data_IF_365618921095
#
_entry.id   IF_365618921095
#
_cell.length_a   1.000
_cell.length_b   1.000
_cell.length_c   1.000
_cell.angle_alpha   90.00
_cell.angle_beta   90.00
_cell.angle_gamma   90.00
#
_symmetry.space_group_name_H-M   'P 1'
#
loop_
_entity.id
_entity.type
_entity.pdbx_description
1 polymer ?
#
# COMPACT_ATOMS: atom_id res chain seq x y z
N UNK A 1 -72.67 27.92 -4.03
CA UNK A 1 -71.36 28.26 -4.69
C UNK A 1 -70.59 27.58 -3.86
N UNK A 2 -69.87 27.20 -4.16
CA UNK A 2 -68.77 25.86 -3.61
C UNK A 2 -67.43 27.23 -4.01
N UNK A 3 -66.61 28.17 -3.26
CA UNK A 3 -65.51 28.34 -3.64
C UNK A 3 -65.27 28.44 -1.59
N UNK A 4 -64.03 27.40 -1.46
CA UNK A 4 -63.47 27.40 -0.46
C UNK A 4 -62.93 26.00 -0.33
N UNK A 5 -61.87 25.29 -0.79
CA UNK A 5 -61.65 24.31 -1.03
C UNK A 5 -59.72 24.36 -1.73
N UNK A 6 -59.71 25.07 -1.98
CA UNK A 6 -58.19 25.07 -2.61
C UNK A 6 -57.16 26.48 -1.95
N UNK A 7 -57.66 26.81 -1.46
CA UNK A 7 -56.22 28.31 -0.58
C UNK A 7 -56.06 27.34 0.57
N UNK A 8 -56.55 26.43 1.01
CA UNK A 8 -55.92 26.09 2.13
C UNK A 8 -54.82 24.74 2.05
N UNK A 9 -55.12 24.07 0.78
CA UNK A 9 -53.99 22.96 0.64
C UNK A 9 -52.82 24.01 -0.10
N UNK A 10 -52.81 25.06 -0.80
CA UNK A 10 -51.73 25.68 -0.95
C UNK A 10 -51.06 26.34 -0.13
N UNK A 11 -51.53 26.80 1.22
CA UNK A 11 -50.77 27.74 1.87
C UNK A 11 -50.26 26.40 3.25
N UNK A 12 -50.89 25.40 3.60
CA UNK A 12 -50.44 24.57 4.10
C UNK A 12 -49.18 23.41 3.52
N UNK A 13 -49.11 23.25 1.71
CA UNK A 13 -48.30 22.90 1.08
C UNK A 13 -46.90 23.81 1.30
N UNK A 14 -47.09 25.08 1.29
CA UNK A 14 -46.04 26.41 1.00
C UNK A 14 -45.46 26.33 2.72
N UNK A 15 -46.45 26.51 4.18
CA UNK A 15 -45.51 26.53 5.21
C UNK A 15 -44.92 24.98 5.71
N UNK A 16 -45.36 24.09 5.19
CA UNK A 16 -44.54 22.64 5.47
C UNK A 16 -43.67 21.89 4.34
N UNK A 17 -43.20 22.95 3.20
CA UNK A 17 -42.62 23.01 2.23
C UNK A 17 -40.78 22.69 2.80
N UNK A 18 -40.53 23.74 3.71
CA UNK A 18 -39.19 23.77 4.48
C UNK A 18 -39.38 22.43 5.20
N UNK A 19 -40.47 22.10 6.29
CA UNK A 19 -40.02 21.00 6.72
C UNK A 19 -40.01 19.72 6.32
N UNK A 20 -40.59 19.17 5.08
CA UNK A 20 -40.79 18.32 4.53
C UNK A 20 -39.05 18.61 3.55
N UNK A 21 -38.96 19.42 3.39
CA UNK A 21 -37.13 19.42 2.87
C UNK A 21 -35.97 18.97 4.20
N UNK A 22 -36.91 19.36 5.00
CA UNK A 22 -35.70 18.94 6.25
C UNK A 22 -35.81 17.43 6.57
N UNK A 23 -36.51 17.15 6.61
CA UNK A 23 -37.41 15.99 7.52
C UNK A 23 -36.86 14.90 5.97
N UNK A 24 -37.05 14.82 5.04
CA UNK A 24 -37.15 14.45 3.80
C UNK A 24 -38.14 14.02 2.25
N UNK A 25 -37.85 14.32 1.55
CA UNK A 25 -39.29 13.75 0.67
C UNK A 25 -40.11 12.79 0.95
N UNK A 26 -41.09 12.81 0.53
CA UNK A 26 -42.27 11.90 0.87
C UNK A 26 -42.62 10.85 0.01
N UNK A 27 -41.80 10.29 -0.69
CA UNK A 27 -41.39 9.39 -1.80
C UNK A 27 -41.57 8.14 -1.10
N UNK A 28 -42.41 7.32 -2.10
CA UNK A 28 -42.91 5.85 -2.00
C UNK A 28 -41.64 5.02 -1.66
N UNK A 29 -42.03 4.38 -0.45
CA UNK A 29 -40.60 3.28 -0.28
C UNK A 29 -40.42 2.49 -1.60
N UNK A 30 -40.47 1.93 -2.97
CA UNK A 30 -40.81 1.91 -3.74
C UNK A 30 -39.35 2.53 -4.52
N UNK A 31 -39.65 3.96 -4.93
CA UNK A 31 -38.77 4.57 -5.13
C UNK A 31 -37.34 5.01 -3.93
N UNK A 32 -37.45 4.91 -3.01
CA UNK A 32 -36.62 5.00 -2.08
C UNK A 32 -35.62 3.62 -2.63
N UNK A 33 -36.35 2.39 -2.44
CA UNK A 33 -35.52 1.26 -2.84
C UNK A 33 -34.86 1.35 -3.57
N UNK A 34 -34.98 2.43 -4.82
CA UNK A 34 -34.69 1.99 -6.22
C UNK A 34 -33.79 2.96 -6.32
N UNK A 35 -33.76 4.22 -5.72
CA UNK A 35 -32.55 5.28 -5.10
C UNK A 35 -31.40 4.63 -4.60
N UNK A 36 -31.93 3.79 -3.71
CA UNK A 36 -30.67 3.26 -2.78
C UNK A 36 -30.04 2.02 -3.69
N UNK A 37 -30.25 1.46 -4.44
CA UNK A 37 -29.68 0.29 -5.31
C UNK A 37 -29.10 1.40 -6.16
N UNK A 38 -29.17 2.37 -6.80
CA UNK A 38 -28.49 3.18 -7.97
C UNK A 38 -27.63 4.10 -7.07
N UNK A 39 -27.91 4.35 -6.15
CA UNK A 39 -26.44 4.25 -5.40
C UNK A 39 -25.58 3.66 -4.78
N UNK A 40 -26.08 2.99 -4.74
CA UNK A 40 -25.08 1.18 -4.10
C UNK A 40 -24.24 0.85 -5.69
N UNK A 41 -24.50 1.14 -6.63
CA UNK A 41 -24.34 0.59 -7.72
C UNK A 41 -22.68 2.10 -8.49
N UNK A 42 -23.44 3.65 -8.04
CA UNK A 42 -22.49 4.35 -8.21
C UNK A 42 -21.11 4.44 -7.22
N UNK A 43 -21.62 4.15 -6.05
CA UNK A 43 -20.66 3.93 -5.16
C UNK A 43 -20.01 2.72 -5.38
N UNK A 44 -20.48 1.69 -5.72
CA UNK A 44 -19.55 0.61 -6.51
C UNK A 44 -18.54 0.98 -7.48
N UNK A 45 -19.05 1.42 -8.72
CA UNK A 45 -18.12 1.68 -9.61
C UNK A 45 -17.36 2.67 -9.65
N UNK A 46 -17.77 3.83 -8.10
CA UNK A 46 -16.69 5.21 -8.09
C UNK A 46 -15.90 4.37 -7.14
N UNK A 47 -15.65 3.44 -5.93
CA UNK A 47 -14.44 3.01 -5.65
C UNK A 47 -13.58 2.20 -6.61
N UNK A 48 -14.30 1.06 -7.10
CA UNK A 48 -13.65 0.73 -7.87
C UNK A 48 -12.54 1.45 -8.85
N UNK A 49 -13.13 2.19 -9.74
CA UNK A 49 -12.28 3.16 -10.52
C UNK A 49 -11.36 3.79 -9.41
N UNK A 50 -11.80 4.51 -8.56
CA UNK A 50 -10.43 5.07 -7.39
C UNK A 50 -9.37 4.36 -7.44
N UNK A 51 -9.79 2.44 -6.85
CA UNK A 51 -8.37 2.07 -7.13
C UNK A 51 -7.94 1.23 -8.21
N UNK A 52 -8.96 1.36 -8.75
CA UNK A 52 -8.76 1.12 -10.51
C UNK A 52 -7.18 2.09 -10.84
N UNK A 53 -7.62 3.47 -10.73
CA UNK A 53 -6.80 4.31 -11.14
C UNK A 53 -5.43 4.59 -10.34
N UNK A 54 -5.59 4.22 -9.06
CA UNK A 54 -5.06 4.18 -8.72
C UNK A 54 -3.58 3.04 -8.94
N UNK A 55 -4.06 1.93 -9.06
CA UNK A 55 -3.40 0.92 -9.46
C UNK A 55 -2.69 0.62 -10.53
N UNK A 56 -3.27 1.37 -11.57
CA UNK A 56 -2.43 1.79 -13.21
C UNK A 56 -1.30 3.26 -12.66
N UNK A 57 -1.80 3.56 -11.97
CA UNK A 57 -0.56 5.22 -11.87
C UNK A 57 0.78 4.40 -11.37
N UNK A 58 0.57 3.07 -10.29
CA UNK A 58 1.20 2.88 -9.18
C UNK A 58 2.35 1.87 -10.41
N UNK A 59 1.19 0.98 -11.60
CA UNK A 59 2.04 0.25 -12.39
C UNK A 59 2.52 0.65 -13.41
N UNK A 60 2.22 2.23 -13.87
CA UNK A 60 2.94 3.04 -14.92
C UNK A 60 4.15 3.85 -14.19
N UNK A 61 4.55 4.12 -13.30
CA UNK A 61 5.03 4.44 -12.54
C UNK A 61 7.11 3.35 -12.54
N UNK A 62 6.14 2.60 -11.95
CA UNK A 62 7.48 1.00 -12.25
C UNK A 62 8.56 1.17 -10.72
N UNK A 63 8.34 2.14 -10.34
CA UNK A 63 9.32 2.52 -8.86
C UNK A 63 8.39 2.45 -7.95
N UNK A 64 7.03 2.79 -7.65
CA UNK A 64 6.15 2.51 -6.77
C UNK A 64 6.74 2.32 -5.14
N UNK A 65 6.71 3.40 -4.39
CA UNK A 65 7.25 2.56 -2.98
C UNK A 65 6.54 2.95 -2.02
N UNK A 66 6.12 1.58 -1.14
CA UNK A 66 5.39 2.11 0.01
C UNK A 66 6.33 2.04 1.14
N UNK A 67 7.59 2.15 1.41
CA UNK A 67 8.33 2.86 2.63
C UNK A 67 7.96 4.24 3.25
N UNK A 68 7.97 5.14 2.22
CA UNK A 68 7.47 6.34 2.71
C UNK A 68 6.09 6.41 3.81
N UNK A 69 5.00 5.41 3.58
CA UNK A 69 3.58 5.00 4.13
C UNK A 69 4.04 4.49 5.62
N UNK A 70 5.24 3.78 5.72
CA UNK A 70 5.57 2.45 6.48
C UNK A 70 5.75 3.03 8.02
N UNK A 71 7.34 4.04 6.84
CA UNK A 71 8.23 4.90 8.15
C UNK A 71 7.71 5.65 8.55
N UNK A 72 6.72 6.50 8.16
CA UNK A 72 6.02 7.31 8.68
C UNK A 72 4.84 7.41 9.56
N UNK A 73 5.04 5.82 10.08
CA UNK A 73 3.60 4.70 10.69
C UNK A 73 3.54 5.87 11.91
N UNK A 74 2.55 6.05 12.92
CA UNK A 74 2.09 6.42 14.58
C UNK A 74 1.44 5.84 14.62
N UNK A 75 1.52 6.06 16.42
CA UNK A 75 0.46 5.41 17.32
C UNK A 75 1.24 3.81 17.80
N UNK A 76 0.02 3.63 18.54
CA UNK A 76 0.40 2.48 19.02
C UNK A 76 0.77 0.72 17.99
N UNK A 77 0.58 0.61 16.68
CA UNK A 77 1.03 -0.26 16.11
C UNK A 77 2.03 0.12 15.39
N UNK A 78 2.76 1.38 15.15
CA UNK A 78 3.41 2.11 14.45
C UNK A 78 5.23 1.55 14.63
N UNK A 79 5.70 0.64 15.66
CA UNK A 79 6.51 -0.35 15.13
C UNK A 79 6.48 -1.80 14.52
N UNK A 80 4.90 -1.85 14.59
CA UNK A 80 4.47 -3.26 13.74
C UNK A 80 4.99 -2.76 11.91
N UNK A 81 3.99 -1.27 11.84
CA UNK A 81 4.00 -1.06 10.17
C UNK A 81 5.52 -0.80 10.03
N UNK A 82 6.29 -0.19 10.59
CA UNK A 82 7.58 0.19 10.55
C UNK A 82 8.64 -1.05 10.21
N UNK A 83 8.14 -2.01 10.59
CA UNK A 83 9.32 -3.09 10.46
C UNK A 83 8.91 -3.86 9.33
N UNK A 84 7.73 -3.08 8.47
CA UNK A 84 7.86 -3.59 6.93
C UNK A 84 8.23 -2.49 6.63
N UNK A 85 9.04 -1.91 6.52
CA UNK A 85 10.29 -1.26 5.95
C UNK A 85 11.39 -2.23 5.45
N UNK A 86 12.30 -2.55 4.08
CA UNK A 86 12.72 -2.76 4.06
C UNK A 86 14.25 -2.50 4.44
N UNK A 87 14.74 -3.32 5.56
CA UNK A 87 16.02 -3.37 6.18
C UNK A 87 15.80 -1.44 6.92
N UNK A 88 14.71 -1.49 7.46
CA UNK A 88 14.78 -0.37 8.55
C UNK A 88 15.91 0.58 8.90
N UNK A 89 16.61 -0.26 9.59
CA UNK A 89 17.86 -0.52 10.75
C UNK A 89 19.10 -0.50 9.72
N UNK A 90 18.50 -0.29 8.37
CA UNK A 90 19.94 -0.69 8.16
C UNK A 90 20.97 -1.79 7.71
N UNK A 91 20.64 -3.03 8.96
CA UNK A 91 21.58 -3.77 9.04
C UNK A 91 22.13 -4.76 7.83
N UNK A 92 21.27 -4.77 6.81
CA UNK A 92 21.93 -5.79 5.49
C UNK A 92 22.53 -4.69 5.01
N UNK A 93 22.47 -3.16 4.60
CA UNK A 93 23.38 -2.46 4.24
C UNK A 93 24.84 -2.28 4.17
N UNK A 94 24.75 -1.69 6.15
CA UNK A 94 25.70 -2.02 6.49
C UNK A 94 26.76 -3.15 6.67
N UNK A 95 26.02 -4.28 6.42
CA UNK A 95 27.05 -5.32 6.79
C UNK A 95 28.29 -5.18 5.45
N UNK A 96 28.98 -5.75 5.55
CA UNK A 96 29.99 -5.90 4.39
C UNK A 96 29.97 -7.63 4.11
N UNK A 97 30.01 -8.50 4.75
CA UNK A 97 29.88 -9.63 4.57
C UNK A 97 28.55 -9.75 3.46
N UNK A 98 27.73 -9.64 3.87
CA UNK A 98 25.87 -9.09 3.27
C UNK A 98 25.81 -8.57 2.09
N UNK A 99 26.65 -7.80 2.14
CA UNK A 99 26.96 -6.96 0.96
C UNK A 99 27.39 -7.45 -0.35
N UNK A 100 28.49 -8.21 -0.17
CA UNK A 100 29.87 -8.54 -0.73
C UNK A 100 28.93 -9.94 -1.39
N UNK A 101 28.72 -10.56 -0.22
CA UNK A 101 27.76 -11.54 -0.86
C UNK A 101 26.61 -11.45 -1.67
N UNK A 102 25.27 -10.49 -1.92
CA UNK A 102 24.72 -10.24 -2.51
C UNK A 102 24.62 -9.43 -3.62
N UNK A 103 26.17 -8.35 -3.74
CA UNK A 103 26.79 -8.12 -4.81
C UNK A 103 27.36 -9.12 -5.53
N UNK A 104 28.14 -10.34 -5.06
CA UNK A 104 28.24 -11.37 -6.13
C UNK A 104 27.47 -12.09 -6.41
N UNK A 105 26.23 -12.68 -6.16
CA UNK A 105 25.00 -13.37 -6.39
C UNK A 105 24.55 -12.55 -7.75
N UNK A 106 24.46 -11.25 -7.76
CA UNK A 106 23.81 -10.39 -8.78
C UNK A 106 24.95 -10.43 -9.92
N UNK A 107 26.18 -10.55 -9.76
CA UNK A 107 27.01 -10.54 -11.09
C UNK A 107 27.36 -11.98 -11.59
N UNK A 108 26.57 -12.82 -11.02
CA UNK A 108 26.61 -14.26 -11.27
C UNK A 108 25.62 -14.63 -11.97
N UNK A 109 24.12 -13.70 -12.03
CA UNK A 109 23.34 -13.96 -12.54
C UNK A 109 23.05 -12.65 -13.78
N UNK A 110 24.08 -11.83 -13.53
CA UNK A 110 24.52 -10.78 -14.22
C UNK A 110 25.10 -11.65 -15.88
N UNK A 111 25.94 -11.85 -15.18
CA UNK A 111 27.21 -12.96 -16.58
C UNK A 111 27.06 -14.34 -17.10
N UNK A 112 25.79 -14.79 -16.19
CA UNK A 112 24.61 -15.79 -16.75
C UNK A 112 23.70 -15.22 -17.96
N UNK A 113 22.84 -14.33 -17.37
CA UNK A 113 22.33 -13.54 -18.66
C UNK A 113 22.43 -13.20 -19.94
N UNK A 114 23.58 -12.26 -19.56
CA UNK A 114 24.63 -11.71 -20.56
C UNK A 114 25.31 -12.41 -21.13
N UNK A 115 26.12 -13.74 -20.76
CA UNK A 115 26.95 -14.60 -21.30
C UNK A 115 28.69 -13.85 -20.98
N UNK A 116 28.54 -13.35 -19.75
CA UNK A 116 30.01 -12.80 -19.86
C UNK A 116 31.38 -13.65 -20.65
N UNK A 117 31.32 -13.20 -21.38
CA UNK A 117 33.12 -13.60 -21.22
C UNK A 117 34.44 -13.50 -20.16
N UNK A 118 35.77 -14.22 -20.62
CA UNK A 118 36.33 -14.10 -19.22
C UNK A 118 37.10 -12.43 -18.76
N UNK A 119 37.10 -11.53 -19.99
CA UNK A 119 37.12 -10.52 -19.87
C UNK A 119 36.34 -9.56 -18.30
N UNK A 120 34.67 -10.17 -19.20
CA UNK A 120 33.88 -9.33 -18.58
C UNK A 120 33.77 -9.83 -17.26
N UNK A 121 34.11 -10.83 -16.67
CA UNK A 121 34.15 -11.86 -15.58
C UNK A 121 34.87 -10.81 -14.81
N UNK A 122 36.41 -10.67 -15.25
CA UNK A 122 37.32 -9.88 -14.88
C UNK A 122 36.87 -8.28 -13.74
N UNK A 123 36.26 -7.61 -15.22
CA UNK A 123 35.72 -6.40 -14.88
C UNK A 123 35.14 -6.26 -14.16
N UNK A 124 34.02 -7.37 -14.02
CA UNK A 124 32.83 -7.39 -13.00
C UNK A 124 33.41 -7.46 -11.89
N UNK A 125 34.52 -8.47 -11.23
CA UNK A 125 35.29 -8.97 -10.42
C UNK A 125 36.21 -7.51 -9.69
N UNK A 126 36.63 -7.01 -10.70
CA UNK A 126 37.67 -5.53 -10.21
C UNK A 126 36.34 -4.54 -9.82
N UNK A 127 35.34 -4.64 -10.77
CA UNK A 127 33.89 -3.88 -10.19
C UNK A 127 33.17 -4.20 -8.96
N UNK A 128 33.46 -5.41 -8.30
CA UNK A 128 32.66 -5.78 -6.77
C UNK A 128 34.30 -4.89 -5.91
N UNK A 129 35.17 -5.68 -6.16
CA UNK A 129 36.18 -4.76 -5.05
C UNK A 129 35.93 -3.36 -5.14
N UNK A 130 36.10 -2.87 -6.15
CA UNK A 130 36.19 -1.43 -5.86
C UNK A 130 34.69 -1.03 -5.14
N UNK A 131 33.76 -1.65 -5.34
CA UNK A 131 32.67 -1.30 -4.91
C UNK A 131 32.06 -1.47 -3.12
N UNK A 132 33.53 -2.65 -3.06
CA UNK A 132 33.20 -2.94 -1.47
C UNK A 132 34.05 -1.85 -0.83
N UNK A 133 35.34 -1.53 -1.37
CA UNK A 133 36.29 -0.57 -0.84
C UNK A 133 35.23 0.72 -0.71
N UNK A 134 34.60 1.36 -2.00
CA UNK A 134 33.75 2.15 -1.22
C UNK A 134 32.83 1.85 -0.33
N UNK A 135 32.14 0.84 0.01
CA UNK A 135 31.54 0.55 0.92
C UNK A 135 32.10 0.64 2.55
N UNK A 136 33.19 0.34 2.52
CA UNK A 136 34.23 0.77 3.81
C UNK A 136 34.43 2.20 4.19
N UNK A 137 34.58 2.53 2.98
CA UNK A 137 34.74 4.36 2.87
C UNK A 137 33.33 4.71 3.75
N UNK A 138 31.83 4.52 3.62
CA UNK A 138 30.77 5.00 3.80
C UNK A 138 31.10 4.63 5.41
N UNK A 139 31.27 3.26 5.69
CA UNK A 139 31.21 3.00 6.96
C UNK A 139 31.85 3.55 7.62
N UNK A 140 33.34 4.15 7.05
CA UNK A 140 34.41 5.00 7.99
C UNK A 140 33.44 6.32 8.11
N UNK A 141 33.04 7.08 7.08
CA UNK A 141 32.69 8.31 6.93
C UNK A 141 31.52 8.38 7.93
N UNK A 142 30.76 7.68 8.28
CA UNK A 142 29.34 7.72 8.97
C UNK A 142 29.40 6.84 10.61
N UNK A 143 30.97 6.25 11.10
CA UNK A 143 31.38 5.44 11.90
C UNK A 143 30.64 6.31 12.85
N UNK A 144 30.34 7.84 13.69
CA UNK A 144 30.57 8.28 14.61
C UNK A 144 28.75 8.31 14.64
N UNK A 145 28.03 8.60 13.70
CA UNK A 145 26.48 9.04 13.34
C UNK A 145 26.07 7.44 13.38
N UNK A 146 26.72 6.34 12.58
CA UNK A 146 26.21 4.44 13.37
C UNK A 146 26.33 4.54 14.77
N UNK A 147 27.35 4.89 15.18
CA UNK A 147 27.48 4.61 16.61
C UNK A 147 26.51 5.25 17.45
N UNK A 148 26.30 6.58 17.05
CA UNK A 148 24.99 7.47 17.81
C UNK A 148 23.78 6.73 17.86
N UNK A 149 23.38 6.51 16.09
CA UNK A 149 21.84 5.75 16.50
C UNK A 149 22.31 4.24 16.99
N UNK A 150 22.92 3.44 17.40
CA UNK A 150 22.89 2.02 17.94
C UNK A 150 22.40 2.66 19.19
N UNK A 151 23.08 3.78 19.65
CA UNK A 151 23.25 4.38 21.08
C UNK A 151 21.31 5.12 21.10
N UNK A 152 21.27 5.37 20.41
CA UNK A 152 19.57 5.87 20.20
C UNK A 152 19.01 4.94 20.37
N UNK A 153 19.08 3.68 19.52
CA UNK A 153 17.90 2.39 19.36
C UNK A 153 17.92 1.67 21.20
N UNK A 154 18.94 1.79 21.90
CA UNK A 154 19.49 1.12 23.18
C UNK A 154 18.77 1.95 24.02
N UNK A 155 18.07 3.68 23.74
CA UNK A 155 17.16 4.36 24.61
C UNK A 155 16.26 4.16 24.30
N UNK A 156 15.97 3.83 22.74
CA UNK A 156 14.10 3.20 22.75
C UNK A 156 14.01 1.95 23.39
N UNK A 157 14.52 1.35 23.15
CA UNK A 157 14.91 -0.03 24.21
C UNK A 157 14.18 0.44 25.72
N UNK A 158 15.07 0.97 26.02
CA UNK A 158 14.73 1.46 27.67
C UNK A 158 13.54 2.33 27.80
N UNK A 159 13.11 2.90 26.80
CA UNK A 159 11.88 3.65 27.42
C UNK A 159 10.65 2.17 27.50
N UNK A 160 10.76 1.27 26.35
CA UNK A 160 9.38 0.38 26.53
C UNK A 160 9.42 -0.52 27.97
N UNK A 161 10.60 -1.08 28.42
CA UNK A 161 10.98 -1.51 30.04
C UNK A 161 9.68 -0.69 30.86
N UNK A 162 9.82 0.81 30.69
CA UNK A 162 8.92 1.33 31.59
C UNK A 162 7.52 1.21 31.78
N UNK A 163 6.83 0.50 31.85
CA UNK A 163 5.45 0.42 31.96
C UNK A 163 4.41 1.75 32.75
N UNK A 164 5.40 2.21 34.04
CA UNK A 164 4.40 3.17 34.56
C UNK A 164 4.40 5.01 33.66
N UNK A 165 5.05 4.69 32.64
CA UNK A 165 5.11 6.02 31.87
C UNK A 165 4.12 5.94 30.43
N UNK A 166 3.67 4.63 29.89
CA UNK A 166 3.67 4.68 28.83
C UNK A 166 2.13 5.09 28.27
N UNK A 167 1.48 6.09 28.76
CA UNK A 167 0.09 6.59 28.54
C UNK A 167 0.62 8.36 28.39
N UNK A 168 2.42 8.65 29.18
CA UNK A 168 2.04 10.19 28.94
C UNK A 168 2.64 10.50 27.76
N UNK A 169 1.68 11.93 27.28
CA UNK A 169 1.80 12.69 26.27
C UNK A 169 3.49 12.89 26.33
N UNK A 170 4.08 13.27 27.33
CA UNK A 170 5.98 13.67 27.12
C UNK A 170 6.42 12.55 27.11
N UNK A 171 6.16 11.41 27.43
CA UNK A 171 6.99 10.25 27.27
C UNK A 171 6.80 10.28 25.33
N UNK A 172 6.26 10.07 24.74
CA UNK A 172 5.60 9.78 23.42
C UNK A 172 6.20 10.89 22.35
N UNK A 173 6.65 12.07 23.26
CA UNK A 173 6.91 13.17 22.68
C UNK A 173 8.53 12.90 22.57
N UNK A 174 9.14 12.09 23.66
CA UNK A 174 10.44 11.64 24.00
C UNK A 174 10.88 10.82 22.73
N UNK A 175 10.06 9.90 23.17
CA UNK A 175 10.26 8.33 21.96
C UNK A 175 10.26 9.07 20.51
N UNK A 176 9.77 10.31 20.24
CA UNK A 176 9.77 10.62 18.73
C UNK A 176 10.92 11.50 18.41
N UNK A 177 11.02 12.48 19.56
CA UNK A 177 12.46 13.12 18.98
C UNK A 177 13.73 12.47 18.95
N UNK A 178 14.26 11.34 19.76
CA UNK A 178 15.05 10.32 19.58
C UNK A 178 15.19 9.73 18.62
N UNK A 179 13.76 8.99 18.04
CA UNK A 179 13.54 9.03 16.86
C UNK A 179 14.39 9.62 15.44
N UNK A 180 13.45 10.91 15.31
CA UNK A 180 13.69 11.80 14.42
C UNK A 180 15.76 12.41 14.72
N UNK A 181 16.29 12.13 16.11
CA UNK A 181 17.95 12.35 16.13
C UNK A 181 18.14 11.01 15.35
N UNK A 182 18.01 9.59 16.04
CA UNK A 182 18.20 8.42 14.99
C UNK A 182 18.25 8.65 13.53
N UNK A 183 16.59 9.10 12.91
CA UNK A 183 16.67 9.42 11.31
C UNK A 183 17.58 9.93 10.86
N UNK A 184 17.88 11.18 11.33
CA UNK A 184 18.83 11.67 11.39
C UNK A 184 20.11 11.62 10.66
N UNK A 185 20.53 10.54 11.49
CA UNK A 185 21.82 10.03 11.90
C UNK A 185 22.12 8.98 11.00
N UNK A 186 21.12 7.87 10.59
CA UNK A 186 20.93 6.63 9.77
C UNK A 186 20.88 7.31 8.56
N UNK A 187 19.70 7.84 7.87
CA UNK A 187 19.02 8.22 6.57
C UNK A 187 20.16 8.67 5.91
N UNK A 188 21.23 9.42 5.78
CA UNK A 188 22.34 9.97 5.01
C UNK A 188 23.36 8.70 4.48
N UNK A 189 23.99 8.04 5.71
CA UNK A 189 24.57 6.89 5.58
C UNK A 189 23.56 5.78 4.18
N UNK A 190 22.38 5.54 4.48
CA UNK A 190 21.59 4.75 3.93
C UNK A 190 21.37 5.26 2.60
N UNK A 191 21.17 6.73 2.39
CA UNK A 191 21.29 7.05 1.02
C UNK A 191 22.75 7.11 0.48
N UNK A 192 23.80 6.99 0.73
CA UNK A 192 25.72 6.82 0.30
C UNK A 192 25.13 5.06 -0.43
N UNK A 193 24.76 3.79 0.69
CA UNK A 193 24.47 3.01 0.12
C UNK A 193 23.88 2.89 -0.70
N UNK A 194 22.53 3.15 -0.95
CA UNK A 194 21.57 3.10 -2.17
C UNK A 194 22.15 3.60 -3.07
N UNK A 195 22.90 4.27 -3.21
CA UNK A 195 23.42 5.16 -4.25
C UNK A 195 24.74 4.36 -5.09
N UNK A 196 25.60 3.79 -3.98
CA UNK A 196 26.37 2.56 -4.21
C UNK A 196 25.72 1.63 -4.94
N UNK A 197 24.83 1.20 -4.34
CA UNK A 197 24.19 -0.03 -5.13
C UNK A 197 24.02 0.09 -6.70
N UNK A 198 22.60 1.41 -6.72
CA UNK A 198 22.39 2.08 -8.05
C UNK A 198 23.24 1.99 -9.09
N UNK A 199 24.68 2.53 -8.69
CA UNK A 199 25.89 2.66 -9.29
C UNK A 199 26.54 1.13 -9.62
N UNK A 200 26.59 0.70 -9.17
CA UNK A 200 27.24 -1.20 -9.12
C UNK A 200 26.12 -1.47 -9.53
N UNK A 201 24.98 -1.31 -9.95
CA UNK A 201 23.90 -2.19 -10.31
C UNK A 201 24.23 -1.77 -11.90
N UNK A 202 24.19 -0.42 -12.21
CA UNK A 202 24.45 0.55 -13.80
C UNK A 202 25.82 -0.12 -14.21
N UNK A 203 27.02 -0.64 -12.97
CA UNK A 203 28.03 -0.75 -13.83
C UNK A 203 28.12 -2.07 -14.43
N UNK A 204 27.51 -3.01 -13.60
CA UNK A 204 27.32 -4.59 -14.28
C UNK A 204 26.87 -4.70 -15.39
N UNK A 205 25.40 -3.97 -15.37
CA UNK A 205 24.45 -3.66 -16.48
C UNK A 205 25.66 -3.14 -17.60
N UNK A 206 26.27 -2.14 -17.42
CA UNK A 206 27.22 -1.84 -18.45
C UNK A 206 27.49 -2.33 -19.37
N UNK A 207 28.80 -3.58 -18.04
CA UNK A 207 29.70 -4.47 -18.81
C UNK A 207 28.69 -5.58 -19.70
N UNK A 208 27.88 -6.32 -19.38
CA UNK A 208 26.81 -6.79 -20.14
C UNK A 208 26.54 -6.17 -21.27
N UNK A 209 25.91 -4.99 -21.58
CA UNK A 209 25.36 -4.69 -22.68
C UNK A 209 26.45 -4.04 -23.56
N UNK A 210 27.79 -3.92 -23.57
CA UNK A 210 28.44 -3.63 -24.49
C UNK A 210 28.67 -4.19 -25.48
N UNK A 211 28.30 -5.44 -25.77
CA UNK A 211 27.93 -5.93 -27.05
C UNK A 211 27.42 -5.69 -27.97
N UNK A 212 25.98 -4.95 -27.40
CA UNK A 212 25.14 -5.07 -27.69
C UNK A 212 24.68 -3.61 -28.54
N UNK A 213 24.39 -3.32 -30.06
CA UNK A 213 23.94 -2.33 -30.58
C UNK A 213 22.41 -1.77 -29.69
N UNK A 214 22.68 -0.52 -29.69
CA UNK A 214 21.14 0.24 -29.42
C UNK A 214 19.72 -0.56 -29.44
N UNK A 215 19.41 -1.17 -30.20
CA UNK A 215 18.62 -1.62 -30.93
C UNK A 215 18.12 -2.84 -30.77
N UNK A 216 19.42 -3.82 -29.88
CA UNK A 216 19.26 -4.99 -29.58
C UNK A 216 19.19 -5.19 -28.15
N UNK A 217 19.45 -4.16 -27.57
CA UNK A 217 19.78 -4.57 -26.09
C UNK A 217 18.66 -5.20 -25.68
N UNK A 218 18.78 -5.96 -24.78
CA UNK A 218 17.84 -6.91 -23.51
C UNK A 218 17.78 -5.88 -22.55
N UNK A 219 16.72 -6.08 -21.88
CA UNK A 219 16.21 -5.35 -20.82
C UNK A 219 17.72 -5.37 -20.06
N UNK A 220 17.72 -4.42 -18.82
CA UNK A 220 18.74 -4.74 -17.95
C UNK A 220 18.59 -5.52 -17.00
N UNK A 221 18.90 -6.53 -16.13
CA UNK A 221 18.48 -7.18 -15.24
C UNK A 221 18.93 -6.43 -13.73
N UNK A 222 17.68 -6.00 -13.25
CA UNK A 222 17.29 -5.45 -11.79
C UNK A 222 17.68 -5.83 -10.53
N UNK A 223 18.89 -5.22 -10.19
CA UNK A 223 19.66 -5.83 -8.68
C UNK A 223 18.71 -6.01 -8.17
N UNK A 224 17.87 -6.92 -7.60
CA UNK A 224 16.82 -6.62 -6.66
C UNK A 224 17.05 -6.74 -5.13
N UNK A 225 16.02 -6.10 -4.33
CA UNK A 225 16.74 -6.39 -3.05
C UNK A 225 16.03 -7.43 -2.21
N UNK A 226 17.15 -8.50 -1.50
CA UNK A 226 16.80 -9.49 -0.91
C UNK A 226 15.73 -9.34 -0.06
N UNK A 227 15.20 -10.31 0.43
CA UNK A 227 13.74 -10.55 1.37
C UNK A 227 14.45 -10.57 2.79
N UNK A 228 13.92 -9.45 3.34
CA UNK A 228 13.74 -9.34 4.74
C UNK A 228 13.47 -10.29 5.91
N UNK A 229 13.77 -10.11 7.25
CA UNK A 229 13.49 -10.78 8.15
C UNK A 229 12.23 -10.82 8.43
N UNK A 230 11.18 -10.15 8.22
CA UNK A 230 9.58 -10.03 8.40
C UNK A 230 8.81 -10.95 7.20
N UNK A 231 9.24 -11.49 6.26
CA UNK A 231 8.79 -12.54 5.38
C UNK A 231 8.15 -11.49 4.47
N UNK A 232 7.57 -10.57 4.97
CA UNK A 232 6.80 -9.39 4.11
C UNK A 232 7.07 -8.34 4.19
N UNK A 233 7.91 -7.24 3.87
CA UNK A 233 8.25 -6.26 3.72
C UNK A 233 7.97 -5.46 2.50
N UNK A 234 8.52 -3.88 2.33
CA UNK A 234 8.40 -3.21 1.04
C UNK A 234 8.92 -3.80 -0.19
N UNK A 235 10.05 -4.73 -0.08
CA UNK A 235 10.48 -5.46 -1.34
C UNK A 235 9.46 -6.33 -2.04
N UNK A 236 8.41 -6.88 -1.08
CA UNK A 236 7.30 -7.81 -1.57
C UNK A 236 6.07 -6.67 -1.87
N UNK A 237 5.76 -5.83 -0.46
CA UNK A 237 4.88 -5.25 -0.81
C UNK A 237 4.46 -4.24 -1.82
N UNK A 238 5.46 -3.99 -2.49
CA UNK A 238 5.83 -2.86 -3.50
C UNK A 238 5.39 -3.62 -5.07
N UNK A 239 5.31 -5.02 -4.85
CA UNK A 239 4.95 -5.78 -6.16
C UNK A 239 3.90 -5.97 -6.44
N UNK A 240 3.33 -6.35 -4.87
CA UNK A 240 1.25 -6.72 -4.95
C UNK A 240 0.80 -5.71 -4.71
N UNK A 241 1.06 -4.60 -4.77
CA UNK A 241 0.17 -3.44 -4.39
C UNK A 241 -0.76 -3.07 -5.54
N UNK A 242 -0.20 -2.72 -6.59
CA UNK A 242 -0.22 -2.73 -7.51
C UNK A 242 -1.50 -3.01 -8.14
N UNK A 243 -1.24 -4.55 -8.26
CA UNK A 243 -1.76 -5.04 -9.35
C UNK A 243 -2.77 -5.92 -7.95
N UNK A 244 -2.85 -5.54 -6.77
CA UNK A 244 -3.87 -6.17 -5.82
C UNK A 244 -4.89 -4.51 -6.35
N UNK A 245 -4.42 -3.41 -6.48
CA UNK A 245 -5.21 -2.08 -6.35
C UNK A 245 -6.22 -2.44 -7.91
N UNK A 246 -5.38 -2.50 -8.71
CA UNK A 246 -5.95 -3.02 -10.06
C UNK A 246 -6.99 -4.07 -9.76
N UNK A 247 -6.92 -5.10 -9.68
CA UNK A 247 -7.52 -6.35 -9.39
C UNK A 247 -8.83 -5.81 -8.56
N UNK A 248 -8.59 -5.21 -7.30
CA UNK A 248 -9.96 -4.97 -6.68
C UNK A 248 -10.28 -3.63 -7.76
N UNK A 249 -10.05 -2.83 -8.32
CA UNK A 249 -11.00 -1.93 -8.86
C UNK A 249 -11.70 -2.48 -10.09
N UNK A 250 -11.35 -3.50 -10.72
CA UNK A 250 -11.59 -3.85 -12.04
C UNK A 250 -12.91 -4.97 -10.98
N UNK A 251 -13.09 -5.78 -10.07
CA UNK A 251 -13.98 -6.58 -9.44
C UNK A 251 -15.34 -5.50 -9.05
N UNK A 252 -14.39 -4.68 -8.71
CA UNK A 252 -15.90 -3.42 -7.63
C UNK A 252 -16.59 -3.35 -9.22
N UNK A 253 -15.90 -2.56 -10.49
CA UNK A 253 -16.21 -2.02 -11.44
C UNK A 253 -17.33 -2.96 -12.38
N UNK A 254 -17.13 -4.37 -12.46
CA UNK A 254 -17.74 -4.92 -13.34
C UNK A 254 -18.64 -5.63 -12.25
N UNK A 255 -18.23 -5.72 -11.07
CA UNK A 255 -19.11 -6.28 -9.58
C UNK A 255 -18.93 -7.49 -9.84
N UNK A 256 -17.93 -8.11 -10.10
CA UNK A 256 -17.61 -9.50 -9.83
C UNK A 256 -16.59 -9.73 -8.40
N UNK A 257 -17.19 -10.94 -7.71
CA UNK A 257 -16.88 -10.74 -6.37
C UNK A 257 -16.94 -9.64 -5.78
N UNK A 258 -17.48 -9.10 -5.49
CA UNK A 258 -17.94 -7.73 -5.28
C UNK A 258 -17.71 -7.82 -3.49
N UNK A 259 -18.57 -8.51 -2.84
CA UNK A 259 -18.58 -8.79 -0.99
C UNK A 259 -16.67 -9.25 -0.77
N UNK A 260 -16.20 -10.28 -1.57
CA UNK A 260 -14.70 -10.17 -1.10
C UNK A 260 -14.16 -8.64 -1.59
N UNK A 261 -14.22 -8.97 -3.05
CA UNK A 261 -12.72 -7.59 -3.15
C UNK A 261 -13.36 -6.48 -2.27
N UNK A 262 -14.77 -5.66 -1.71
CA UNK A 262 -15.10 -4.69 -1.24
C UNK A 262 -14.47 -5.31 0.56
N UNK A 263 -14.77 -6.66 1.14
CA UNK A 263 -13.56 -6.76 2.63
C UNK A 263 -12.22 -6.73 1.98
N UNK A 264 -11.63 -7.04 1.23
CA UNK A 264 -10.36 -6.97 0.93
C UNK A 264 -9.55 -5.58 0.90
N UNK A 265 -10.94 -4.46 0.22
CA UNK A 265 -10.34 -3.22 0.37
C UNK A 265 -10.43 -2.59 1.56
N UNK A 266 -11.53 -2.78 2.47
CA UNK A 266 -11.81 -2.45 3.22
C UNK A 266 -10.41 -2.65 4.48
N UNK A 267 -10.23 -3.66 4.37
CA UNK A 267 -8.96 -4.55 4.78
C UNK A 267 -7.76 -3.37 4.83
N UNK A 268 -7.44 -3.60 3.29
CA UNK A 268 -6.44 -2.51 3.03
C UNK A 268 -6.27 -1.18 3.91
N UNK A 269 -7.67 -0.68 3.32
CA UNK A 269 -7.91 1.04 3.98
C UNK A 269 -7.72 1.41 5.27
N UNK A 270 -8.47 0.11 6.26
CA UNK A 270 -8.40 0.09 7.44
C UNK A 270 -6.97 -0.04 7.86
N UNK A 271 -6.08 -0.90 7.11
CA UNK A 271 -4.74 -0.80 7.53
C UNK A 271 -3.85 0.46 7.50
N UNK A 272 -4.01 1.04 6.12
CA UNK A 272 -3.86 2.50 6.30
C UNK A 272 -3.88 3.95 7.11
N UNK A 273 -5.29 3.17 7.15
CA UNK A 273 -5.76 4.49 8.49
C UNK A 273 -5.44 4.36 9.96
N UNK A 274 -5.10 2.79 10.37
CA UNK A 274 -4.73 2.13 11.66
C UNK A 274 -3.12 2.79 11.75
N UNK A 275 -2.27 2.79 10.69
CA UNK A 275 -0.69 3.00 10.70
C UNK A 275 -0.73 4.63 10.84
N UNK A 276 -1.34 5.40 11.09
CA UNK A 276 -1.54 7.10 10.91
C UNK A 276 -2.26 7.12 12.31
N UNK A 277 -2.92 6.16 13.17
CA UNK A 277 -3.55 6.36 14.72
C UNK A 277 -2.73 7.68 15.32
N UNK A 278 -3.24 8.60 16.25
CA UNK A 278 -4.13 9.26 15.79
C UNK A 278 -4.05 10.20 14.65
N UNK A 279 -5.68 10.41 13.64
CA UNK A 279 -5.92 10.73 12.48
C UNK A 279 -5.47 12.17 12.33
N UNK A 280 -4.10 12.95 11.73
CA UNK A 280 -4.02 14.21 11.57
C UNK A 280 -5.50 14.82 10.91
N UNK A 281 -5.62 16.03 10.69
CA UNK A 281 -6.73 17.08 9.89
C UNK A 281 -5.97 17.46 8.50
N UNK A 282 -6.50 17.65 7.26
CA UNK A 282 -6.14 18.15 6.69
C UNK A 282 -5.94 17.78 5.32
N UNK A 283 -5.70 17.88 4.25
CA UNK A 283 -5.63 17.28 3.00
C UNK A 283 -5.26 15.93 2.70
N UNK A 284 -3.79 15.96 3.72
CA UNK A 284 -3.60 14.37 3.52
C UNK A 284 -3.77 13.67 4.74
N UNK A 285 -5.10 13.75 5.16
CA UNK A 285 -5.56 13.20 6.10
C UNK A 285 -6.22 11.85 6.10
N UNK A 286 -5.73 10.71 6.90
CA UNK A 286 -5.63 9.35 7.01
C UNK A 286 -7.91 8.99 7.18
N UNK A 287 -8.14 10.28 7.49
CA UNK A 287 -10.04 10.00 7.67
C UNK A 287 -10.79 9.50 5.84
N UNK A 288 -10.04 10.01 4.66
CA UNK A 288 -10.26 10.04 3.58
C UNK A 288 -10.40 8.31 3.40
N UNK A 289 -9.56 7.75 3.52
CA UNK A 289 -9.53 6.10 4.25
C UNK A 289 -10.22 5.45 4.87
N UNK A 290 -10.48 5.79 6.06
CA UNK A 290 -11.35 5.88 6.39
C UNK A 290 -12.61 5.69 6.18
N UNK A 291 -13.62 6.77 5.54
CA UNK A 291 -14.25 6.92 4.95
C UNK A 291 -15.05 5.50 3.78
N UNK A 292 -13.92 5.67 2.88
CA UNK A 292 -13.67 4.93 2.20
C UNK A 292 -13.84 3.05 2.30
N UNK A 293 -13.19 3.06 3.85
CA UNK A 293 -13.09 2.00 4.37
C UNK A 293 -14.46 1.04 4.97
N UNK A 294 -15.46 2.23 5.46
CA UNK A 294 -16.78 2.09 5.47
C UNK A 294 -17.96 2.28 4.44
N UNK A 295 -17.59 2.69 3.13
CA UNK A 295 -17.95 2.38 2.35
C UNK A 295 -17.65 1.27 1.52
N UNK A 296 -16.52 0.69 1.74
CA UNK A 296 -16.54 -0.72 0.87
C UNK A 296 -17.08 -1.67 2.03
N UNK A 297 -16.98 -1.80 3.35
CA UNK A 297 -18.03 -2.40 4.47
C UNK A 297 -19.34 -2.19 3.77
N UNK A 298 -19.95 -1.26 3.87
CA UNK A 298 -21.38 -1.05 3.05
C UNK A 298 -21.62 -1.74 1.71
N UNK A 299 -20.76 -1.66 0.75
CA UNK A 299 -20.79 -2.41 -0.29
C UNK A 299 -20.67 -4.08 -0.12
N UNK A 300 -19.87 -4.57 0.95
CA UNK A 300 -19.96 -6.20 0.78
C UNK A 300 -20.73 -6.53 1.84
N UNK A 301 -21.19 -5.67 2.76
CA UNK A 301 -22.64 -5.89 3.45
C UNK A 301 -23.74 -6.25 2.74
N UNK A 302 -23.89 -4.94 2.06
CA UNK A 302 -25.25 -4.86 0.91
C UNK A 302 -25.41 -5.84 -0.01
N UNK A 303 -24.18 -6.61 -0.61
CA UNK A 303 -23.71 -7.79 -2.16
C UNK A 303 -24.28 -6.88 -2.93
N UNK A 304 -23.81 -5.28 -3.05
CA UNK A 304 -23.64 -4.25 -3.79
C UNK A 304 -23.91 -5.10 -5.23
N UNK A 305 -22.68 -6.03 -5.08
CA UNK A 305 -22.42 -6.60 -6.91
C UNK A 305 -23.80 -7.43 -7.87
N UNK A 306 -24.87 -7.70 -7.13
CA UNK A 306 -25.95 -8.16 -7.30
C UNK A 306 -26.82 -7.44 -8.51
N UNK A 307 -26.30 -5.87 -8.01
CA UNK A 307 -26.93 -5.08 -9.02
C UNK A 307 -26.05 -3.98 -9.69
N UNK A 308 -26.69 -4.71 -10.82
CA UNK A 308 -26.13 -4.15 -12.24
C UNK A 308 -24.49 -4.54 -12.23
N UNK A 309 -24.17 -5.92 -12.12
CA UNK A 309 -23.05 -6.32 -11.85
C UNK A 309 -22.84 -7.62 -11.94
N UNK A 310 -21.54 -8.67 -12.48
CA UNK A 310 -21.64 -10.14 -12.78
C UNK A 310 -22.18 -11.11 -11.74
N UNK A 311 -22.24 -10.67 -10.32
CA UNK A 311 -22.54 -11.60 -9.54
C UNK A 311 -23.82 -11.59 -9.22
N UNK A 312 -24.94 -11.20 -9.93
CA UNK A 312 -26.44 -11.56 -10.23
C UNK A 312 -26.19 -12.84 -11.12
N UNK A 313 -25.48 -13.09 -12.16
CA UNK A 313 -25.32 -14.37 -12.59
C UNK A 313 -24.84 -15.11 -11.94
N UNK A 314 -23.70 -15.17 -11.12
CA UNK A 314 -23.57 -15.95 -10.38
C UNK A 314 -23.93 -17.00 -9.16
N UNK A 315 -25.11 -15.89 -8.62
CA UNK A 315 -26.45 -15.92 -7.75
C UNK A 315 -27.64 -16.62 -8.19
N UNK A 316 -27.29 -16.48 -9.62
CA UNK A 316 -28.56 -17.61 -10.38
C UNK A 316 -28.27 -18.69 -10.86
N UNK A 317 -26.47 -18.94 -11.04
CA UNK A 317 -26.26 -20.22 -11.54
C UNK A 317 -26.53 -21.12 -9.55
N UNK A 318 -25.99 -20.57 -8.63
CA UNK A 318 -26.42 -21.26 -7.21
C UNK A 318 -27.30 -21.59 -7.27
N UNK A 319 -28.28 -20.35 -7.19
CA UNK A 319 -29.85 -20.90 -6.77
C UNK A 319 -30.63 -21.65 -7.59
N UNK A 320 -29.92 -22.09 -9.22
CA UNK A 320 -30.28 -23.29 -9.89
C UNK A 320 -30.03 -24.52 -9.68
N UNK A 321 -28.77 -24.04 -8.73
CA UNK A 321 -28.02 -25.71 -8.04
C UNK A 321 -28.91 -25.93 -7.35
N UNK A 322 -29.00 -24.91 -6.20
CA UNK A 322 -30.07 -25.56 -5.45
C UNK A 322 -31.33 -26.02 -5.42
N UNK A 323 -31.92 -25.58 -6.30
CA UNK A 323 -33.33 -26.02 -6.31
C UNK A 323 -33.65 -27.27 -7.14
N UNK A 324 -31.93 -27.68 -8.03
CA UNK A 324 -32.16 -29.16 -8.39
C UNK A 324 -31.99 -30.25 -7.53
N UNK A 325 -31.06 -29.53 -6.49
CA UNK A 325 -30.85 -30.19 -5.41
C UNK A 325 -32.45 -31.23 -4.65
N UNK A 326 -33.01 -30.20 -4.23
CA UNK A 326 -34.10 -30.32 -3.80
C UNK A 326 -35.21 -31.18 -4.25
N UNK A 327 -34.88 -31.21 -5.43
CA UNK A 327 -35.89 -31.77 -6.42
C UNK A 327 -35.17 -33.19 -6.81
N UNK A 328 -34.35 -33.84 -6.10
CA UNK A 328 -33.85 -35.20 -6.16
C UNK A 328 -34.69 -35.82 -4.90
N UNK A 329 -35.40 -37.05 -4.86
CA UNK A 329 -36.14 -37.68 -3.74
C UNK A 329 -34.76 -38.23 -2.76
N UNK A 330 -34.75 -38.21 -1.53
CA UNK A 330 -34.32 -38.96 -0.74
C UNK A 330 -34.37 -40.57 -0.97
N UNK A 331 -33.51 -41.33 -1.63
CA UNK A 331 -33.47 -42.37 -1.88
C UNK A 331 -33.79 -43.31 -0.46
#
# INVERSE_FOLDING_TARGET
MPFRSGANLFVRNIFLAPLRLAIGWGLSPRLLGLIGITMLVLLRISIGWHFHSEGAAKYRQGDWDAAPFFSNAKGPLADHFRSKVWDYQGKFRRDASLTQWWFGQFVDEAAYYYSFTDQQKQAAADALTHAMENHELILDDYADDLEEYELGLKRLESYKDKPERSGVESLSEQVETVRKENDAKLKPALREFDQLWSSFEAQINGIGLQPYQPHERPAPVPMGKPLGDEGMDTSVINKIVPYFDLTIGWCLILGFFTPVAALAAAFFLGSVFMSQYPPATGPTSSYYQLVECMACLVLAGTGAGRFAGLDFFLQLIIRRSEAKGDKKPAA
#
